data_IF_563617685534
#
_entry.id   IF_563617685534
#
_cell.length_a   1.000
_cell.length_b   1.000
_cell.length_c   1.000
_cell.angle_alpha   90.00
_cell.angle_beta   90.00
_cell.angle_gamma   90.00
#
_symmetry.space_group_name_H-M   'P 1'
#
loop_
_entity.id
_entity.type
_entity.pdbx_description
1 polymer ?
#
# COMPACT_ATOMS: atom_id res chain seq x y z
N UNK A 1 21.40 30.68 20.31
CA UNK A 1 21.35 31.29 21.50
C UNK A 1 22.26 30.54 22.76
N UNK A 2 22.66 31.17 23.30
CA UNK A 2 23.28 30.65 24.51
C UNK A 2 22.42 29.59 25.62
N UNK A 3 22.33 28.57 25.72
CA UNK A 3 21.57 27.31 26.78
C UNK A 3 21.69 28.49 27.64
N UNK A 4 20.61 29.10 28.35
CA UNK A 4 20.64 28.73 30.17
C UNK A 4 21.09 27.62 30.77
N UNK A 5 22.17 28.30 31.62
CA UNK A 5 22.03 26.75 32.54
C UNK A 5 21.03 26.35 33.47
N UNK A 6 20.04 25.57 33.29
CA UNK A 6 19.13 24.96 33.78
C UNK A 6 19.30 25.40 35.40
N UNK A 7 18.61 26.55 36.28
CA UNK A 7 18.98 26.49 37.84
C UNK A 7 18.76 25.64 38.65
N UNK A 8 18.44 24.34 38.07
CA UNK A 8 18.52 23.30 39.06
C UNK A 8 18.81 21.72 38.09
N UNK A 9 20.16 21.42 37.88
CA UNK A 9 20.65 20.30 36.84
C UNK A 9 20.35 19.17 37.81
N UNK A 10 20.69 19.03 38.77
CA UNK A 10 20.56 17.53 39.79
C UNK A 10 18.84 17.13 39.43
N UNK A 11 17.97 17.63 38.49
CA UNK A 11 16.48 17.07 38.17
C UNK A 11 16.42 16.43 37.14
N UNK A 12 17.23 16.18 36.15
CA UNK A 12 17.76 15.50 35.03
C UNK A 12 17.95 14.20 34.75
N UNK A 13 17.39 13.33 34.21
CA UNK A 13 15.65 13.59 33.51
C UNK A 13 14.51 13.02 34.48
N UNK A 14 15.07 13.12 36.04
CA UNK A 14 14.07 12.50 36.99
C UNK A 14 14.30 13.43 38.46
N UNK A 15 12.76 13.27 38.44
CA UNK A 15 12.83 14.12 39.64
C UNK A 15 13.28 13.57 40.97
N UNK A 16 13.16 14.03 41.87
CA UNK A 16 13.80 13.90 43.33
C UNK A 16 13.24 12.05 43.79
N UNK A 17 11.84 12.03 43.35
CA UNK A 17 11.05 10.79 43.61
C UNK A 17 10.91 9.51 42.49
N UNK A 18 12.00 9.72 41.48
CA UNK A 18 12.17 8.59 40.50
C UNK A 18 10.94 8.76 39.12
N UNK A 19 10.25 9.65 39.54
CA UNK A 19 9.09 10.14 38.00
C UNK A 19 9.82 10.86 37.24
N UNK A 20 9.82 10.66 35.79
CA UNK A 20 10.02 11.59 34.53
C UNK A 20 10.05 13.09 34.68
N UNK A 21 10.57 13.61 34.83
CA UNK A 21 10.71 14.94 34.64
C UNK A 21 9.97 15.65 33.28
N UNK A 22 9.11 17.05 32.67
CA UNK A 22 8.84 16.97 32.24
C UNK A 22 10.33 17.85 31.58
N UNK A 23 10.31 17.49 29.88
CA UNK A 23 11.28 17.92 29.07
C UNK A 23 11.01 19.05 28.30
N UNK A 24 9.98 19.88 28.36
CA UNK A 24 9.74 21.43 28.15
C UNK A 24 10.37 22.78 29.30
N UNK A 25 10.72 23.53 27.93
CA UNK A 25 11.32 24.71 28.90
C UNK A 25 9.97 25.62 28.44
N UNK A 26 10.44 26.22 30.08
CA UNK A 26 9.03 27.77 30.03
C UNK A 26 9.85 28.99 28.92
N UNK A 27 8.97 29.44 28.25
CA UNK A 27 8.81 30.36 27.07
C UNK A 27 9.23 31.70 27.69
N UNK A 28 9.06 32.25 29.53
CA UNK A 28 8.95 33.20 29.69
C UNK A 28 10.65 33.12 30.52
N UNK A 29 11.39 31.83 30.69
CA UNK A 29 12.19 31.87 31.52
C UNK A 29 13.02 31.56 30.84
N UNK A 30 13.14 30.23 30.23
CA UNK A 30 13.60 29.33 29.65
C UNK A 30 14.77 28.30 30.51
N UNK A 31 13.92 28.35 31.49
CA UNK A 31 13.85 27.16 32.98
C UNK A 31 13.24 25.78 32.43
N UNK A 32 13.96 24.48 32.77
CA UNK A 32 13.35 23.38 32.04
C UNK A 32 11.75 23.12 33.40
N UNK A 33 10.69 22.50 32.69
CA UNK A 33 9.53 22.38 33.43
C UNK A 33 10.21 21.31 34.85
N UNK A 34 9.80 22.07 36.01
CA UNK A 34 9.21 21.09 37.15
C UNK A 34 8.91 20.19 37.63
N UNK A 35 7.73 20.21 36.51
CA UNK A 35 6.48 19.01 36.61
C UNK A 35 6.59 17.90 36.22
N UNK A 36 6.12 17.02 37.13
CA UNK A 36 6.49 15.39 36.56
C UNK A 36 5.78 15.37 35.33
N UNK A 37 6.77 14.38 34.46
CA UNK A 37 5.60 14.38 32.70
C UNK A 37 4.60 13.29 33.24
N UNK A 38 3.42 13.15 32.39
CA UNK A 38 2.74 12.59 32.25
C UNK A 38 2.95 10.84 31.86
N UNK A 39 3.01 9.61 32.59
CA UNK A 39 3.22 8.28 32.25
C UNK A 39 3.07 8.39 30.21
N UNK A 40 3.80 8.20 29.72
CA UNK A 40 4.17 8.47 28.12
C UNK A 40 3.91 8.87 27.30
N UNK A 41 4.60 10.16 28.14
CA UNK A 41 4.69 11.59 27.42
C UNK A 41 6.12 11.94 28.52
N UNK A 42 7.08 13.04 27.19
CA UNK A 42 7.78 13.51 27.36
C UNK A 42 7.85 14.80 28.09
N UNK A 43 6.44 15.14 28.12
CA UNK A 43 6.23 16.54 29.26
C UNK A 43 4.50 16.11 29.14
N UNK A 44 4.55 16.79 30.65
CA UNK A 44 3.46 17.80 31.40
C UNK A 44 2.54 17.97 31.14
N UNK A 45 0.97 17.80 31.58
CA UNK A 45 -0.41 18.24 31.29
C UNK A 45 -0.10 19.53 30.41
N UNK A 46 0.41 20.20 31.12
CA UNK A 46 0.30 21.59 30.79
C UNK A 46 1.25 21.93 29.55
N UNK A 47 2.27 21.23 29.17
CA UNK A 47 3.34 21.68 28.34
C UNK A 47 2.81 20.50 27.03
N UNK A 48 1.82 19.72 26.73
CA UNK A 48 1.62 18.86 25.79
C UNK A 48 0.74 18.03 25.66
N UNK A 49 0.54 17.03 27.01
CA UNK A 49 0.51 16.14 27.07
C UNK A 49 -1.20 16.11 27.51
N UNK A 50 -1.78 17.31 27.44
CA UNK A 50 -3.26 17.40 28.17
C UNK A 50 -3.74 16.86 29.18
N UNK A 51 -4.88 17.27 29.98
CA UNK A 51 -5.47 16.35 31.17
C UNK A 51 -6.62 15.15 30.31
N UNK A 52 -6.51 14.66 31.68
CA UNK A 52 -7.81 13.06 31.21
C UNK A 52 -9.48 13.56 30.85
N UNK A 53 -9.86 14.84 30.84
CA UNK A 53 -10.64 15.64 30.34
C UNK A 53 -10.70 15.35 28.79
N UNK A 54 -9.69 16.72 28.44
CA UNK A 54 -9.02 16.63 27.07
C UNK A 54 -8.92 15.66 26.09
N UNK A 55 -8.51 14.78 26.85
CA UNK A 55 -8.26 13.56 25.80
C UNK A 55 -9.74 12.48 25.99
N UNK A 56 -10.71 12.91 26.77
CA UNK A 56 -12.02 12.11 26.76
C UNK A 56 -12.70 12.79 25.84
N UNK A 57 -12.83 14.24 25.61
CA UNK A 57 -13.64 15.16 24.66
C UNK A 57 -12.77 15.38 23.29
N UNK A 58 -12.09 14.72 22.89
CA UNK A 58 -11.02 14.65 21.75
C UNK A 58 -10.24 15.48 21.25
N UNK A 59 -10.62 16.69 22.37
CA UNK A 59 -9.30 17.97 22.11
C UNK A 59 -7.90 17.86 22.07
N UNK A 60 -7.89 16.38 22.75
CA UNK A 60 -6.08 16.20 22.75
C UNK A 60 -5.56 14.50 22.47
N UNK A 61 -4.76 13.89 21.94
CA UNK A 61 -4.19 12.94 21.71
C UNK A 61 -3.92 12.03 22.80
N UNK A 62 -4.62 10.70 23.35
CA UNK A 62 -3.96 9.96 24.52
C UNK A 62 -2.88 9.54 24.54
N UNK A 63 -1.96 9.57 25.82
CA UNK A 63 -0.65 8.94 26.29
C UNK A 63 -0.06 7.86 25.29
N UNK A 64 0.90 8.37 24.92
CA UNK A 64 1.03 6.54 24.01
C UNK A 64 1.61 6.56 22.94
N UNK A 65 2.10 5.60 21.98
CA UNK A 65 2.04 5.66 21.06
C UNK A 65 0.97 5.57 19.96
N UNK A 66 0.58 5.93 18.74
CA UNK A 66 -0.51 5.99 18.17
C UNK A 66 -0.88 5.06 17.87
N UNK A 67 -2.09 4.50 17.97
CA UNK A 67 -3.40 3.36 17.82
C UNK A 67 -2.89 3.07 16.35
N UNK A 68 -2.10 1.64 16.46
CA UNK A 68 -1.90 1.25 14.85
C UNK A 68 -3.14 0.97 14.78
N UNK A 69 -3.93 1.11 13.70
CA UNK A 69 -5.35 1.24 13.02
C UNK A 69 -5.28 0.96 11.72
N UNK A 70 -6.35 0.01 11.51
CA UNK A 70 -6.44 -1.10 9.92
C UNK A 70 -5.39 -2.64 10.04
N UNK A 71 -5.07 -2.34 8.52
CA UNK A 71 -3.90 -3.55 8.21
C UNK A 71 -2.60 -3.57 8.73
N UNK A 72 -2.47 -2.14 9.49
CA UNK A 72 -0.97 -2.26 10.33
C UNK A 72 -1.52 -3.00 11.72
N UNK A 73 -2.48 -3.38 12.42
CA UNK A 73 -2.25 -4.32 13.66
C UNK A 73 -1.90 -5.60 13.43
N UNK A 74 -1.18 -5.98 14.66
CA UNK A 74 -0.75 -7.62 14.30
C UNK A 74 -1.98 -8.60 14.24
N UNK A 75 -2.58 -8.35 14.25
CA UNK A 75 -4.26 -9.47 14.19
C UNK A 75 -3.95 -9.31 12.49
N UNK A 76 -4.46 -7.98 12.24
CA UNK A 76 -4.75 -7.86 10.69
C UNK A 76 -3.37 -8.32 9.89
N UNK A 77 -2.41 -8.34 10.47
CA UNK A 77 -1.02 -8.71 9.36
C UNK A 77 -1.04 -10.01 9.22
N UNK A 78 -1.37 -10.86 10.40
CA UNK A 78 -1.60 -12.18 10.53
C UNK A 78 -2.45 -12.92 9.49
N UNK A 79 -3.31 -12.36 9.41
CA UNK A 79 -4.68 -12.70 8.54
C UNK A 79 -4.39 -12.47 7.22
N UNK A 80 -3.33 -11.14 6.95
CA UNK A 80 -3.26 -11.35 5.67
C UNK A 80 -2.11 -11.95 5.27
N UNK A 81 -1.35 -12.43 5.94
CA UNK A 81 -0.32 -13.56 5.86
C UNK A 81 -0.46 -14.50 5.67
N UNK A 82 -1.52 -15.07 5.81
CA UNK A 82 -2.41 -16.32 6.21
C UNK A 82 -3.10 -16.22 4.57
N UNK A 83 -3.66 -15.26 4.33
CA UNK A 83 -4.87 -14.84 2.89
C UNK A 83 -3.04 -15.40 1.88
N UNK A 84 -2.32 -14.55 2.14
CA UNK A 84 -1.12 -14.35 1.25
C UNK A 84 -0.30 -15.94 1.00
N UNK A 85 -0.37 -16.97 1.82
CA UNK A 85 0.39 -18.07 1.68
C UNK A 85 -0.73 -18.70 1.14
N UNK A 86 -2.28 -18.90 1.06
CA UNK A 86 -3.12 -19.38 1.03
C UNK A 86 -3.48 -19.44 -0.69
N UNK A 87 -3.18 -17.86 -1.32
CA UNK A 87 -3.22 -17.30 -2.77
C UNK A 87 -1.68 -18.03 -3.05
N UNK A 88 -1.08 -17.67 -2.90
CA UNK A 88 0.77 -18.84 -3.29
C UNK A 88 0.39 -20.32 -3.47
N UNK A 89 -0.70 -20.59 -2.24
CA UNK A 89 -0.75 -22.30 -2.79
C UNK A 89 -1.73 -22.42 -3.71
N UNK A 90 -2.58 -21.64 -4.06
CA UNK A 90 -3.21 -22.08 -4.98
C UNK A 90 -2.58 -22.42 -6.72
N UNK A 91 -1.50 -22.40 -6.95
CA UNK A 91 -0.59 -22.38 -8.11
C UNK A 91 -0.95 -22.10 -9.26
N UNK A 92 -1.85 -21.18 -9.53
CA UNK A 92 -2.37 -20.43 -10.70
C UNK A 92 -1.24 -19.65 -11.20
N UNK A 93 -1.35 -19.08 -12.74
CA UNK A 93 -0.34 -18.66 -13.44
C UNK A 93 0.11 -17.47 -12.94
N UNK A 94 -0.89 -16.66 -12.67
CA UNK A 94 -0.77 -15.30 -11.55
C UNK A 94 -0.26 -15.56 -10.77
N UNK A 95 0.07 -16.90 -9.33
CA UNK A 95 0.23 -16.73 -7.95
C UNK A 95 1.57 -17.01 -8.20
N UNK A 96 2.61 -17.47 -8.85
CA UNK A 96 4.20 -17.03 -9.01
C UNK A 96 4.94 -15.90 -8.53
N UNK A 97 3.64 -14.64 -8.40
CA UNK A 97 4.66 -13.69 -8.80
C UNK A 97 4.24 -12.90 -7.31
N UNK A 98 4.62 -12.39 -6.49
CA UNK A 98 4.53 -12.19 -5.01
C UNK A 98 3.90 -10.62 -4.80
N UNK A 99 4.41 -10.16 -5.97
CA UNK A 99 3.90 -8.60 -5.71
C UNK A 99 2.29 -9.02 -5.85
N UNK A 100 1.98 -9.58 -7.02
CA UNK A 100 0.69 -10.10 -7.48
C UNK A 100 -0.51 -10.89 -6.34
N UNK A 101 0.28 -11.79 -5.80
CA UNK A 101 -0.39 -12.15 -4.64
C UNK A 101 -0.64 -11.87 -3.39
N UNK A 102 0.18 -10.70 -2.91
CA UNK A 102 -0.04 -9.02 -2.19
C UNK A 102 -1.27 -8.99 -2.44
N UNK A 103 -1.76 -8.73 -3.77
CA UNK A 103 -2.70 -7.95 -4.00
C UNK A 103 -3.69 -8.34 -4.07
N UNK A 104 -3.76 -9.69 -4.10
CA UNK A 104 -4.74 -11.10 -4.33
C UNK A 104 -5.33 -11.45 -2.59
N UNK A 105 -4.50 -11.17 -1.88
CA UNK A 105 -4.48 -10.85 -0.21
C UNK A 105 -5.03 -10.16 -0.22
N UNK A 106 -4.78 -8.73 0.07
CA UNK A 106 -5.90 -7.56 0.45
C UNK A 106 -6.62 -7.57 0.04
N UNK A 107 -6.94 -8.33 -1.56
CA UNK A 107 -8.40 -8.12 -1.82
C UNK A 107 -9.52 -9.31 -1.31
N UNK A 108 -8.76 -10.49 -0.85
CA UNK A 108 -9.75 -11.40 -0.50
C UNK A 108 -9.69 -10.97 0.83
N UNK A 109 -9.01 -10.34 1.24
CA UNK A 109 -9.07 -9.55 3.12
C UNK A 109 -10.18 -8.80 3.28
N UNK A 110 -10.90 -7.88 2.09
CA UNK A 110 -11.99 -7.01 2.06
C UNK A 110 -13.31 -7.93 1.62
N UNK A 111 -12.81 -9.02 0.90
CA UNK A 111 -14.13 -9.58 0.47
C UNK A 111 -14.47 -10.69 1.55
N UNK A 112 -13.54 -11.14 2.29
CA UNK A 112 -13.93 -12.25 3.83
C UNK A 112 -14.50 -10.93 4.86
N UNK A 113 -14.48 -9.22 4.96
CA UNK A 113 -15.01 -8.66 5.31
C UNK A 113 -16.01 -8.19 5.07
N UNK A 114 -16.83 -8.76 3.45
CA UNK A 114 -18.03 -8.34 2.95
C UNK A 114 -19.39 -8.37 4.14
N UNK A 115 -19.11 -9.62 4.50
CA UNK A 115 -20.64 -9.48 5.82
C UNK A 115 -20.63 -8.31 6.53
N UNK A 116 -19.66 -7.31 6.72
CA UNK A 116 -19.55 -6.30 7.46
C UNK A 116 -20.57 -5.24 6.26
N UNK A 117 -20.56 -4.88 5.21
CA UNK A 117 -21.57 -4.57 3.87
C UNK A 117 -22.71 -4.68 4.56
N UNK A 118 -23.25 -5.75 5.00
CA UNK A 118 -24.38 -6.37 5.23
C UNK A 118 -25.26 -5.67 6.26
N UNK A 119 -23.87 -6.10 7.35
CA UNK A 119 -24.58 -5.25 8.65
C UNK A 119 -24.25 -4.17 8.58
N UNK A 120 -23.98 -3.46 7.56
CA UNK A 120 -23.93 -1.88 7.64
C UNK A 120 -25.17 -1.27 6.87
N UNK A 121 -25.73 -1.83 5.99
CA UNK A 121 -26.91 -2.32 5.21
C UNK A 121 -28.32 -2.44 6.61
N UNK A 122 -28.16 -3.12 7.03
CA UNK A 122 -29.49 -3.56 8.32
C UNK A 122 -29.25 -2.70 9.30
N UNK A 123 -28.03 -1.98 9.81
CA UNK A 123 -27.98 -0.91 10.60
C UNK A 123 -28.35 0.48 9.61
N UNK A 124 -28.01 0.68 8.47
CA UNK A 124 -28.74 2.02 7.94
C UNK A 124 -30.39 1.95 7.46
N UNK A 125 -30.72 0.38 7.45
CA UNK A 125 -32.20 0.34 7.23
C UNK A 125 -32.50 0.66 8.90
N UNK A 126 -32.10 0.53 9.50
CA UNK A 126 -32.46 0.59 11.08
C UNK A 126 -32.65 1.90 11.51
N UNK A 127 -31.31 2.96 10.99
CA UNK A 127 -31.67 4.16 11.44
C UNK A 127 -32.39 4.69 10.67
N UNK A 128 -33.08 4.47 9.17
CA UNK A 128 -33.81 5.37 8.62
C UNK A 128 -35.04 5.21 9.37
N UNK A 129 -35.53 3.67 9.40
CA UNK A 129 -36.88 3.32 10.33
C UNK A 129 -37.36 4.60 11.45
N UNK A 130 -35.85 4.40 11.88
CA UNK A 130 -35.90 5.51 13.43
C UNK A 130 -35.84 6.90 13.17
N UNK A 131 -35.70 7.41 11.79
CA UNK A 131 -35.52 8.47 11.19
C UNK A 131 -37.02 8.58 11.00
N UNK A 132 -37.61 7.98 10.13
CA UNK A 132 -39.58 7.75 10.19
C UNK A 132 -40.22 8.61 11.05
N UNK A 133 -40.03 7.88 12.25
CA UNK A 133 -40.32 8.13 13.43
C UNK A 133 -40.21 9.39 14.14
N UNK A 134 -38.73 9.67 13.86
CA UNK A 134 -38.51 10.66 14.76
C UNK A 134 -39.17 11.99 14.33
N UNK A 135 -38.94 12.96 16.25
CA UNK A 135 -39.45 14.54 16.14
C UNK A 135 -38.34 15.30 15.80
N UNK A 136 -37.97 16.42 15.16
CA UNK A 136 -36.89 17.45 15.03
C UNK A 136 -35.79 17.22 15.65
N UNK A 137 -36.08 17.38 17.10
CA UNK A 137 -34.97 17.49 18.11
C UNK A 137 -34.04 15.83 17.91
N UNK A 138 -34.86 14.67 17.94
CA UNK A 138 -33.97 13.40 17.72
C UNK A 138 -33.49 12.93 16.17
N UNK A 139 -34.25 13.72 14.97
CA UNK A 139 -33.99 13.35 13.76
C UNK A 139 -32.04 13.61 13.21
N UNK A 140 -32.16 15.20 14.36
CA UNK A 140 -30.15 15.65 13.73
C UNK A 140 -29.11 14.47 14.29
N UNK A 141 -29.37 13.74 15.62
CA UNK A 141 -28.06 12.65 15.54
C UNK A 141 -28.65 11.37 14.80
N UNK A 142 -29.63 11.58 14.41
CA UNK A 142 -29.83 9.94 13.55
C UNK A 142 -29.45 10.21 12.22
N UNK A 143 -29.43 11.86 11.55
CA UNK A 143 -29.03 12.04 10.01
C UNK A 143 -27.22 11.65 10.47
N UNK A 144 -26.51 12.41 11.58
CA UNK A 144 -25.26 12.07 11.59
C UNK A 144 -24.86 10.09 11.35
N UNK A 145 -25.46 9.72 12.28
CA UNK A 145 -25.05 8.43 12.39
C UNK A 145 -25.25 7.52 10.82
N UNK A 146 -26.68 8.13 10.16
CA UNK A 146 -26.80 7.46 8.96
C UNK A 146 -25.20 8.00 7.83
N UNK A 147 -24.99 9.50 8.00
CA UNK A 147 -23.94 10.15 7.11
C UNK A 147 -22.48 9.18 7.31
N UNK A 148 -22.25 9.22 8.34
CA UNK A 148 -21.01 8.57 9.14
C UNK A 148 -20.92 7.21 8.70
N UNK A 149 -22.20 6.45 8.47
CA UNK A 149 -22.48 5.11 8.21
C UNK A 149 -22.18 5.00 6.89
N UNK A 150 -22.79 5.73 6.17
CA UNK A 150 -22.44 5.82 4.40
C UNK A 150 -20.96 6.04 4.00
N UNK A 151 -20.42 7.36 4.88
CA UNK A 151 -18.54 7.63 4.09
C UNK A 151 -18.25 6.13 4.77
N UNK A 152 -18.50 5.31 5.91
CA UNK A 152 -17.68 4.00 6.21
C UNK A 152 -17.61 3.19 5.12
N UNK A 153 -19.09 2.86 5.17
CA UNK A 153 -19.35 1.90 3.66
C UNK A 153 -18.81 2.36 1.90
N UNK A 154 -18.49 3.73 1.66
CA UNK A 154 -18.15 3.82 0.52
C UNK A 154 -17.13 3.76 0.76
N UNK A 155 -16.25 4.25 1.48
CA UNK A 155 -14.73 4.27 1.53
C UNK A 155 -14.10 2.63 1.75
N UNK A 156 -15.03 2.00 2.29
CA UNK A 156 -14.90 0.48 2.21
C UNK A 156 -14.77 0.03 1.01
N UNK A 157 -15.82 0.39 0.15
CA UNK A 157 -15.98 0.08 -1.17
C UNK A 157 -15.26 0.54 -2.63
N UNK A 158 -14.88 1.29 -1.75
CA UNK A 158 -13.75 2.35 -2.69
C UNK A 158 -12.38 1.59 -2.81
N UNK A 159 -12.13 1.46 -1.71
CA UNK A 159 -10.75 0.39 -1.07
C UNK A 159 -11.02 -0.91 -1.99
N UNK A 160 -11.57 -1.23 -1.73
CA UNK A 160 -12.09 -3.03 -2.14
C UNK A 160 -11.91 -2.79 -3.60
N UNK A 161 -12.31 -1.64 -4.59
CA UNK A 161 -12.93 -1.56 -6.07
C UNK A 161 -11.12 -1.32 -6.47
N UNK A 162 -10.37 -0.39 -6.01
CA UNK A 162 -9.09 0.38 -6.14
C UNK A 162 -7.95 -0.97 -5.83
N UNK A 163 -8.13 -1.70 -4.85
CA UNK A 163 -7.08 -3.15 -5.07
C UNK A 163 -7.53 -4.00 -6.04
N UNK A 164 -9.10 -4.13 -6.12
CA UNK A 164 -9.71 -5.34 -7.26
C UNK A 164 -8.80 -4.91 -8.92
N UNK A 165 -9.23 -3.25 -9.13
CA UNK A 165 -8.51 -2.91 -10.18
C UNK A 165 -6.63 -2.96 -10.46
N UNK A 166 -6.34 -2.85 -9.24
CA UNK A 166 -4.47 -3.06 -9.04
C UNK A 166 -4.12 -4.61 -9.63
N UNK A 167 -4.92 -4.88 -8.76
CA UNK A 167 -4.70 -6.39 -9.31
C UNK A 167 -5.17 -7.05 -10.86
N UNK A 168 -5.88 -6.52 -11.42
CA UNK A 168 -6.03 -6.45 -12.89
C UNK A 168 -5.76 -6.12 -13.62
N UNK A 169 -4.80 -4.61 -13.07
CA UNK A 169 -3.58 -3.84 -13.95
C UNK A 169 -2.12 -4.57 -13.84
N UNK A 170 -1.65 -5.29 -12.94
CA UNK A 170 -0.50 -6.00 -12.40
C UNK A 170 -0.75 -7.36 -13.22
N UNK A 171 -1.98 -8.23 -13.56
CA UNK A 171 -2.00 -9.65 -14.36
C UNK A 171 -1.56 -8.90 -15.70
N UNK A 172 -2.19 -7.75 -16.14
CA UNK A 172 -2.42 -7.30 -17.58
C UNK A 172 -0.84 -6.83 -17.86
N UNK A 173 -0.17 -6.12 -17.10
CA UNK A 173 1.75 -5.43 -17.49
C UNK A 173 2.41 -6.51 -17.36
N UNK A 174 1.50 -7.62 -16.56
CA UNK A 174 2.43 -8.98 -16.62
C UNK A 174 2.89 -9.56 -17.67
N UNK A 175 1.34 -9.72 -18.34
CA UNK A 175 1.04 -10.71 -19.49
C UNK A 175 1.88 -10.37 -20.62
N UNK A 176 1.78 -8.91 -20.72
CA UNK A 176 2.16 -8.30 -21.74
C UNK A 176 3.83 -7.95 -21.62
N UNK A 177 4.61 -8.20 -20.53
CA UNK A 177 5.76 -7.81 -20.36
C UNK A 177 6.22 -9.30 -20.99
N UNK A 178 5.90 -10.36 -20.00
CA UNK A 178 6.92 -12.00 -21.10
C UNK A 178 6.23 -12.01 -22.14
N UNK A 179 5.08 -11.58 -22.97
CA UNK A 179 4.49 -11.68 -24.29
C UNK A 179 5.99 -11.15 -25.22
N UNK A 180 6.07 -9.55 -24.47
CA UNK A 180 7.94 -9.60 -25.56
C UNK A 180 9.08 -9.89 -24.86
N UNK A 181 9.10 -10.18 -23.80
CA UNK A 181 9.98 -11.11 -23.15
C UNK A 181 10.74 -12.22 -23.73
N UNK A 182 9.45 -13.21 -24.43
CA UNK A 182 9.12 -14.30 -25.19
C UNK A 182 10.17 -13.87 -26.50
N UNK A 183 9.35 -12.93 -27.31
CA UNK A 183 9.40 -12.38 -28.72
C UNK A 183 11.11 -12.32 -28.75
N UNK A 184 11.63 -11.20 -27.85
CA UNK A 184 12.76 -10.67 -27.40
C UNK A 184 14.31 -11.75 -27.83
N UNK A 185 13.24 -12.97 -26.82
CA UNK A 185 13.93 -14.96 -26.67
C UNK A 185 14.35 -15.09 -27.97
N UNK A 186 13.09 -15.14 -28.80
CA UNK A 186 13.15 -16.01 -29.79
C UNK A 186 13.87 -15.33 -31.45
N UNK A 187 13.85 -13.93 -31.15
CA UNK A 187 14.86 -12.88 -32.11
C UNK A 187 16.36 -12.96 -31.54
N UNK A 188 16.34 -13.54 -30.30
CA UNK A 188 17.71 -13.47 -30.04
C UNK A 188 18.48 -15.04 -30.22
N UNK A 189 17.25 -16.05 -30.28
CA UNK A 189 17.49 -17.56 -30.82
C UNK A 189 17.97 -17.29 -32.27
N UNK A 190 16.88 -17.01 -33.25
CA UNK A 190 16.81 -16.99 -34.48
C UNK A 190 18.49 -16.25 -34.88
N UNK A 191 18.64 -14.96 -34.25
CA UNK A 191 20.08 -14.29 -34.69
C UNK A 191 21.25 -15.34 -34.38
N UNK A 192 21.53 -16.03 -33.83
CA UNK A 192 22.10 -16.99 -32.97
C UNK A 192 22.19 -18.06 -34.09
N UNK A 193 21.07 -18.68 -34.48
CA UNK A 193 21.09 -19.62 -35.55
C UNK A 193 21.09 -19.34 -36.73
N UNK A 194 21.40 -17.82 -37.88
CA UNK A 194 21.67 -16.86 -38.32
C UNK A 194 22.95 -17.22 -38.20
N UNK A 195 23.94 -16.72 -36.87
CA UNK A 195 25.11 -16.61 -36.95
C UNK A 195 26.08 -17.86 -37.29
N UNK A 196 25.60 -19.17 -36.94
CA UNK A 196 26.03 -20.12 -37.00
C UNK A 196 25.75 -20.81 -38.23
N UNK A 197 24.80 -20.68 -39.24
CA UNK A 197 24.51 -20.70 -40.52
C UNK A 197 25.71 -19.94 -41.20
N UNK A 198 26.20 -18.79 -40.54
CA UNK A 198 26.50 -18.33 -41.33
C UNK A 198 28.48 -19.37 -41.94
N UNK A 199 28.69 -18.81 -40.30
CA UNK A 199 29.51 -19.46 -39.80
C UNK A 199 29.98 -21.32 -40.67
N UNK A 200 29.08 -22.19 -40.61
CA UNK A 200 28.91 -23.16 -41.15
C UNK A 200 29.28 -22.53 -43.05
N UNK A 201 28.27 -22.05 -43.62
CA UNK A 201 28.64 -21.26 -44.68
C UNK A 201 29.63 -21.10 -45.30
N UNK A 202 30.66 -19.80 -44.55
CA UNK A 202 31.65 -19.58 -44.46
C UNK A 202 32.94 -20.70 -45.08
N UNK A 203 32.77 -21.55 -44.00
CA UNK A 203 33.55 -22.77 -43.46
C UNK A 203 33.48 -23.66 -45.24
N UNK A 204 32.47 -23.57 -45.59
CA UNK A 204 32.34 -24.64 -46.58
C UNK A 204 31.82 -24.02 -47.76
N UNK A 205 31.94 -23.03 -48.45
CA UNK A 205 32.01 -22.76 -49.47
C UNK A 205 32.72 -21.78 -50.02
N UNK A 206 33.14 -21.97 -51.47
CA UNK A 206 34.33 -20.60 -51.89
C UNK A 206 33.34 -19.53 -51.81
N UNK A 207 34.43 -18.61 -51.45
CA UNK A 207 34.59 -16.85 -51.21
C UNK A 207 33.09 -16.05 -52.31
N UNK A 208 33.30 -16.72 -53.73
CA UNK A 208 32.35 -16.03 -54.85
C UNK A 208 31.02 -16.63 -54.50
N UNK A 209 30.96 -18.07 -54.33
CA UNK A 209 29.77 -18.86 -54.38
C UNK A 209 28.90 -18.19 -52.86
N UNK A 210 29.49 -18.04 -51.76
CA UNK A 210 29.34 -17.26 -50.46
C UNK A 210 28.60 -16.02 -51.09
N UNK A 211 29.25 -15.30 -51.29
CA UNK A 211 28.73 -13.54 -51.66
C UNK A 211 27.30 -13.77 -53.02
N UNK A 212 27.13 -14.65 -53.75
CA UNK A 212 26.25 -15.12 -54.47
C UNK A 212 25.33 -15.34 -53.62
N UNK A 213 24.97 -16.26 -53.01
CA UNK A 213 24.40 -16.93 -52.00
C UNK A 213 23.94 -15.56 -51.06
N UNK A 214 24.72 -15.04 -50.33
CA UNK A 214 24.00 -14.08 -49.26
C UNK A 214 23.35 -12.78 -49.87
N UNK A 215 24.12 -12.59 -51.45
CA UNK A 215 23.00 -11.33 -51.76
C UNK A 215 21.67 -11.94 -52.73
N UNK A 216 21.54 -12.90 -53.07
CA UNK A 216 20.18 -13.76 -53.11
C UNK A 216 19.55 -13.92 -51.97
N UNK A 217 19.63 -14.11 -51.05
CA UNK A 217 18.89 -14.46 -49.80
C UNK A 217 18.76 -13.17 -49.42
N UNK A 218 19.60 -11.69 -49.15
CA UNK A 218 19.16 -10.68 -49.23
C UNK A 218 18.11 -10.03 -49.61
N UNK A 219 18.29 -10.21 -51.43
CA UNK A 219 17.42 -9.68 -51.66
C UNK A 219 15.87 -10.62 -51.52
N UNK A 220 15.95 -11.81 -51.45
CA UNK A 220 14.66 -12.70 -51.30
C UNK A 220 13.97 -12.10 -49.74
N UNK A 221 15.14 -12.25 -49.11
CA UNK A 221 14.54 -11.68 -46.87
C UNK A 221 13.64 -10.28 -47.27
N UNK A 222 14.59 -9.11 -48.13
CA UNK A 222 14.08 -7.76 -48.11
C UNK A 222 12.95 -7.48 -49.22
N UNK A 223 12.31 -8.38 -50.33
CA UNK A 223 11.37 -8.95 -51.24
C UNK A 223 10.11 -9.19 -50.06
N UNK A 224 10.64 -9.92 -48.78
CA UNK A 224 9.21 -10.46 -47.66
C UNK A 224 9.21 -9.56 -46.50
N UNK A 225 10.07 -8.90 -46.20
CA UNK A 225 10.10 -8.10 -45.08
C UNK A 225 9.42 -6.39 -45.66
N UNK A 226 9.36 -6.12 -46.50
CA UNK A 226 8.45 -4.84 -47.19
C UNK A 226 6.96 -5.36 -46.71
N UNK A 227 6.52 -4.61 -46.33
CA UNK A 227 4.88 -4.38 -45.95
C UNK A 227 4.25 -4.85 -47.19
N UNK A 228 3.66 -5.66 -47.57
CA UNK A 228 2.86 -5.90 -48.21
C UNK A 228 1.52 -4.66 -48.45
N UNK A 229 1.85 -3.90 -49.71
CA UNK A 229 0.40 -2.80 -49.64
C UNK A 229 -0.20 -3.45 -50.08
N UNK A 230 -1.34 -3.44 -48.94
CA UNK A 230 -2.78 -4.05 -49.11
C UNK A 230 -3.56 -3.14 -50.02
N UNK A 231 -4.32 -4.06 -51.07
CA UNK A 231 -5.17 -3.06 -52.25
C UNK A 231 -6.13 -2.48 -51.68
#
# INVERSE_FOLDING_TARGET
MARKKDPNPNLEPFLPDGRPRCQARSKSTGAQCRQPAVRGYSVCHVHGAGTRKRVAEGARKPPGRPVVHGLYSERHAATLRALYEEVLALGDLDATDRDVAVLKAVVWYLLNGAGRVEEWQGRLEGLFARLEEAGAEEARPLLYQVERLMQQTQSYLDRLAEHAFRVVQAVKTRAETEAKRAETKALAYLLRFVDELKAVLVERLEPEVYEAVLEDLQKRVLAKALPQADP
#
